data_IF_971203843988
#
_entry.id   IF_971203843988
#
_cell.length_a   1.000
_cell.length_b   1.000
_cell.length_c   1.000
_cell.angle_alpha   90.00
_cell.angle_beta   90.00
_cell.angle_gamma   90.00
#
_symmetry.space_group_name_H-M   'P 1'
#
loop_
_entity.id
_entity.type
_entity.pdbx_description
1 polymer ?
#
# COMPACT_ATOMS: atom_id res chain seq x y z
N UNK A 1 -20.88 -2.60 32.57
CA UNK A 1 -21.74 -2.27 30.70
C UNK A 1 -20.61 -2.35 30.02
N UNK A 2 -20.49 -4.07 29.72
CA UNK A 2 -19.47 -3.88 28.82
C UNK A 2 -19.21 -3.11 27.17
N UNK A 3 -18.55 -2.38 27.02
CA UNK A 3 -18.71 -1.43 25.69
C UNK A 3 -18.32 -2.30 24.33
N UNK A 4 -19.49 -2.84 23.42
CA UNK A 4 -19.05 -3.72 22.60
C UNK A 4 -18.24 -2.87 21.45
N UNK A 5 -17.31 -3.18 20.82
CA UNK A 5 -16.12 -2.34 19.90
C UNK A 5 -17.00 -2.60 18.88
N UNK A 6 -16.88 -1.77 17.98
CA UNK A 6 -17.77 -1.34 16.30
C UNK A 6 -16.80 -2.60 15.59
N UNK A 7 -17.68 -3.24 14.98
CA UNK A 7 -17.56 -4.13 14.06
C UNK A 7 -16.20 -4.34 13.13
N UNK A 8 -16.16 -2.58 12.89
CA UNK A 8 -14.99 -2.34 11.45
C UNK A 8 -14.09 -2.40 12.67
N UNK A 9 -13.69 -1.90 13.93
CA UNK A 9 -12.52 -1.96 14.69
C UNK A 9 -12.36 -3.53 15.06
N UNK A 10 -12.88 -4.65 15.30
CA UNK A 10 -12.72 -6.08 15.29
C UNK A 10 -11.89 -6.51 14.11
N UNK A 11 -12.78 -6.67 12.98
CA UNK A 11 -11.90 -6.80 11.65
C UNK A 11 -10.35 -6.39 11.56
N UNK A 12 -10.31 -4.65 11.37
CA UNK A 12 -9.10 -4.46 11.57
C UNK A 12 -8.03 -5.26 12.65
N UNK A 13 -8.61 -5.48 13.74
CA UNK A 13 -7.78 -5.70 15.15
C UNK A 13 -7.63 -7.10 14.93
N UNK A 14 -8.38 -7.88 14.20
CA UNK A 14 -7.84 -9.05 13.58
C UNK A 14 -6.25 -8.78 13.05
N UNK A 15 -7.09 -8.49 11.78
CA UNK A 15 -5.59 -8.03 10.54
C UNK A 15 -4.35 -7.49 11.86
N UNK A 16 -4.45 -6.66 12.26
CA UNK A 16 -3.24 -6.25 13.00
C UNK A 16 -2.68 -7.27 14.06
N UNK A 17 -3.25 -8.10 14.76
CA UNK A 17 -2.91 -9.38 15.24
C UNK A 17 -1.82 -10.34 14.53
N UNK A 18 -2.82 -10.57 13.41
CA UNK A 18 -1.99 -11.33 12.35
C UNK A 18 -0.79 -10.69 11.52
N UNK A 19 -0.58 -9.61 11.57
CA UNK A 19 0.75 -8.76 11.23
C UNK A 19 1.47 -9.11 12.58
N UNK A 20 1.05 -8.65 13.44
CA UNK A 20 2.33 -8.93 14.79
C UNK A 20 2.79 -10.75 14.50
N UNK A 21 1.78 -11.65 14.47
CA UNK A 21 1.80 -12.66 14.39
C UNK A 21 3.39 -13.15 13.26
N UNK A 22 2.79 -12.76 12.17
CA UNK A 22 3.64 -12.46 11.14
C UNK A 22 5.59 -12.40 11.58
N UNK A 23 5.19 -10.93 11.50
CA UNK A 23 6.59 -10.03 12.21
C UNK A 23 7.29 -10.96 13.57
N UNK A 24 6.96 -11.86 14.35
CA UNK A 24 6.75 -12.65 15.50
C UNK A 24 7.64 -13.52 14.67
N UNK A 25 6.27 -14.36 13.85
CA UNK A 25 7.40 -16.20 13.24
C UNK A 25 8.40 -15.74 12.24
N UNK A 26 8.89 -14.31 11.81
CA UNK A 26 9.85 -14.02 10.55
C UNK A 26 10.84 -13.98 11.32
N UNK A 27 10.92 -12.97 12.99
CA UNK A 27 11.81 -12.85 13.58
C UNK A 27 12.33 -14.21 14.78
N UNK A 28 11.07 -15.42 14.50
CA UNK A 28 11.73 -16.48 15.56
C UNK A 28 11.84 -17.85 14.79
N UNK A 29 11.79 -17.95 13.86
CA UNK A 29 11.44 -19.10 12.89
C UNK A 29 12.80 -19.27 11.41
N UNK A 30 13.32 -18.19 11.49
CA UNK A 30 14.35 -17.97 10.48
C UNK A 30 14.13 -18.47 8.97
N UNK A 31 13.09 -18.97 8.23
CA UNK A 31 12.39 -20.10 7.63
C UNK A 31 12.13 -19.00 6.69
N UNK A 32 12.12 -19.56 5.00
CA UNK A 32 12.07 -18.77 3.61
C UNK A 32 10.16 -18.80 3.80
N UNK A 33 9.35 -19.38 4.62
CA UNK A 33 8.19 -19.43 4.64
C UNK A 33 7.61 -17.97 5.34
N UNK A 34 8.63 -17.77 6.18
CA UNK A 34 7.58 -16.60 6.77
C UNK A 34 9.09 -15.22 6.63
N UNK A 35 9.86 -15.09 5.82
CA UNK A 35 10.64 -14.50 5.58
C UNK A 35 10.06 -12.57 4.77
N UNK A 36 10.17 -12.09 5.80
CA UNK A 36 8.83 -11.08 5.21
C UNK A 36 10.10 -10.11 3.88
N UNK A 37 11.41 -10.28 3.65
CA UNK A 37 12.04 -9.98 2.76
C UNK A 37 12.16 -10.87 1.53
N UNK A 38 11.50 -11.74 1.18
CA UNK A 38 11.24 -12.68 0.30
C UNK A 38 9.81 -12.89 -0.33
N UNK A 39 9.89 -12.84 -1.60
CA UNK A 39 8.32 -12.99 -2.17
C UNK A 39 7.65 -14.53 -2.13
N UNK A 40 7.05 -14.77 -2.41
CA UNK A 40 5.84 -15.78 -2.79
C UNK A 40 6.04 -16.72 -1.87
N UNK A 41 5.31 -16.32 -0.18
CA UNK A 41 5.62 -16.91 0.91
C UNK A 41 3.97 -16.78 1.37
N UNK A 42 3.61 -16.89 2.67
CA UNK A 42 3.17 -16.58 3.90
C UNK A 42 2.33 -15.34 3.96
N UNK A 43 3.59 -14.48 3.96
CA UNK A 43 3.40 -12.73 4.17
C UNK A 43 2.93 -12.12 3.49
N UNK A 44 3.29 -12.89 1.63
CA UNK A 44 3.08 -11.95 0.80
C UNK A 44 1.52 -12.67 0.47
N UNK A 45 1.26 -13.83 0.43
CA UNK A 45 -0.06 -14.09 0.10
C UNK A 45 -1.14 -13.60 1.14
N UNK A 46 -0.60 -13.31 2.08
CA UNK A 46 -1.56 -12.56 3.07
C UNK A 46 -1.95 -11.15 2.83
N UNK A 47 -0.47 -10.56 2.45
CA UNK A 47 -0.43 -8.54 2.10
C UNK A 47 -1.47 -8.80 1.21
N UNK A 48 -1.18 -9.51 0.04
CA UNK A 48 -1.84 -9.85 -1.45
C UNK A 48 -3.68 -10.05 -0.91
N UNK A 49 -4.23 -10.98 -0.29
CA UNK A 49 -5.26 -10.60 0.28
C UNK A 49 -5.89 -9.43 1.07
N UNK A 50 -5.15 -9.01 1.41
CA UNK A 50 -5.40 -7.46 2.42
C UNK A 50 -5.94 -6.17 1.17
N UNK A 51 -5.37 -6.51 0.55
CA UNK A 51 -5.16 -5.47 -1.11
C UNK A 51 -6.43 -5.53 -1.46
N UNK A 52 -6.30 -7.32 -2.11
CA UNK A 52 -7.49 -7.56 -3.01
C UNK A 52 -8.82 -7.06 -2.06
N UNK A 53 -9.04 -7.97 -0.85
CA UNK A 53 -10.16 -6.89 -0.10
C UNK A 53 -10.80 -5.56 0.03
N UNK A 54 -9.46 -5.00 -0.12
CA UNK A 54 -9.39 -3.22 0.11
C UNK A 54 -9.88 -3.17 -1.36
N UNK A 55 -9.65 -3.63 -2.27
CA UNK A 55 -10.06 -3.37 -3.95
C UNK A 55 -11.32 -3.69 -3.87
N UNK A 56 -11.97 -4.79 -3.57
CA UNK A 56 -13.48 -5.33 -3.35
C UNK A 56 -14.50 -4.77 -2.49
N UNK A 57 -14.19 -4.19 -1.44
CA UNK A 57 -14.65 -3.10 -0.85
C UNK A 57 -15.12 -1.52 -0.94
N UNK A 58 -13.66 -1.25 -2.09
CA UNK A 58 -13.64 -0.34 -3.02
C UNK A 58 -14.61 -0.11 -4.06
N UNK A 59 -14.41 -1.29 -4.46
CA UNK A 59 -15.55 -1.25 -6.28
C UNK A 59 -16.65 -1.63 -5.32
N UNK A 60 -17.19 -1.64 -4.25
CA UNK A 60 -18.25 -2.06 -3.72
C UNK A 60 -19.27 -0.53 -3.39
N UNK A 61 -18.03 0.35 -3.22
CA UNK A 61 -18.61 1.57 -3.20
C UNK A 61 -18.46 2.02 -3.96
N UNK A 62 -18.30 2.35 -5.01
CA UNK A 62 -18.17 2.85 -6.18
C UNK A 62 -19.37 2.23 -6.82
N UNK A 63 -19.91 0.76 -6.84
CA UNK A 63 -20.95 0.27 -7.28
C UNK A 63 -22.45 1.13 -6.83
N UNK A 64 -22.38 1.15 -5.65
CA UNK A 64 -23.30 1.88 -4.48
C UNK A 64 -23.25 3.31 -4.57
N UNK A 65 -22.30 3.84 -5.39
CA UNK A 65 -22.14 5.82 -5.70
C UNK A 65 -22.94 5.63 -7.21
N UNK A 66 -22.66 5.19 -7.70
CA UNK A 66 -23.02 4.79 -9.62
C UNK A 66 -24.19 4.58 -9.35
N UNK A 67 -25.17 4.09 -8.48
CA UNK A 67 -26.87 3.87 -8.73
C UNK A 67 -27.50 4.87 -7.86
N UNK A 68 -26.30 5.73 -6.48
CA UNK A 68 -27.21 6.76 -6.38
C UNK A 68 -26.51 7.94 -6.93
N UNK A 69 -28.08 8.65 -7.73
CA UNK A 69 -28.41 10.06 -8.19
C UNK A 69 -27.70 11.34 -8.36
N UNK A 70 -27.54 11.36 -6.47
CA UNK A 70 -26.91 12.35 -5.82
C UNK A 70 -25.25 12.57 -5.67
N UNK A 71 -24.54 11.60 -6.19
CA UNK A 71 -23.38 11.56 -5.70
C UNK A 71 -22.54 12.46 -6.88
N UNK A 72 -21.28 13.11 -6.15
CA UNK A 72 -20.78 13.87 -7.67
C UNK A 72 -19.31 13.04 -8.23
N UNK A 73 -19.60 13.33 -8.97
CA UNK A 73 -18.86 12.43 -10.34
C UNK A 73 -16.93 12.23 -9.54
N UNK A 74 -16.56 13.35 -8.51
CA UNK A 74 -15.62 13.18 -7.85
C UNK A 74 -15.16 12.50 -7.13
N UNK A 75 -15.91 11.70 -6.36
CA UNK A 75 -16.45 10.77 -5.02
C UNK A 75 -16.09 9.84 -6.15
N UNK A 76 -17.29 9.60 -7.35
CA UNK A 76 -17.12 8.42 -7.80
C UNK A 76 -15.76 7.96 -8.40
N UNK A 77 -14.85 9.11 -9.15
CA UNK A 77 -13.40 9.10 -9.88
C UNK A 77 -12.74 8.10 -8.28
N UNK A 78 -12.80 8.91 -7.41
CA UNK A 78 -11.73 8.59 -5.72
C UNK A 78 -11.98 7.47 -5.93
N UNK A 79 -13.27 6.43 -5.20
CA UNK A 79 -13.25 5.17 -5.56
C UNK A 79 -12.90 4.30 -6.61
N UNK A 80 -12.92 4.99 -7.83
CA UNK A 80 -12.31 3.86 -8.75
C UNK A 80 -10.90 3.97 -9.06
N UNK A 81 -10.19 4.88 -8.56
CA UNK A 81 -8.83 5.05 -9.13
C UNK A 81 -8.28 4.45 -7.42
N UNK A 82 -9.13 4.79 -6.05
CA UNK A 82 -8.49 3.69 -4.89
C UNK A 82 -8.65 1.77 -5.05
N UNK A 83 -9.73 1.79 -5.93
CA UNK A 83 -10.15 0.16 -6.36
C UNK A 83 -9.33 -0.24 -7.09
N UNK A 84 -8.73 0.50 -8.00
CA UNK A 84 -7.78 -0.21 -9.22
C UNK A 84 -6.79 0.39 -8.62
N UNK A 85 -6.32 0.87 -7.91
CA UNK A 85 -4.99 1.08 -7.12
C UNK A 85 -4.78 0.10 -6.41
N UNK A 86 -5.75 -0.35 -5.40
CA UNK A 86 -5.19 -1.41 -4.54
C UNK A 86 -5.63 -2.71 -5.11
N UNK A 87 -6.01 -3.01 -5.87
CA UNK A 87 -6.63 -3.98 -7.16
C UNK A 87 -5.00 -4.29 -7.37
N UNK A 88 -4.07 -3.53 -8.40
CA UNK A 88 -2.75 -3.20 -8.57
C UNK A 88 -1.72 -3.73 -7.75
N UNK A 89 -1.62 -3.05 -6.76
CA UNK A 89 -0.82 -3.71 -5.23
C UNK A 89 -0.87 -4.89 -4.95
N UNK A 90 -2.40 -5.58 -5.08
CA UNK A 90 -2.33 -6.84 -4.56
C UNK A 90 -2.15 -7.89 -5.69
N UNK A 91 -2.58 -7.32 -6.93
CA UNK A 91 -1.40 -8.38 -8.19
C UNK A 91 -0.07 -8.41 -8.23
N UNK A 92 0.53 -6.92 -8.14
CA UNK A 92 1.67 -6.64 -7.74
C UNK A 92 2.29 -8.08 -6.64
N UNK A 93 1.93 -7.79 -5.74
CA UNK A 93 2.47 -8.42 -4.14
C UNK A 93 2.42 -9.94 -4.74
N UNK A 94 1.55 -9.99 -5.25
CA UNK A 94 1.15 -11.98 -5.51
C UNK A 94 2.01 -12.47 -6.76
N UNK A 95 2.14 -11.47 -7.81
CA UNK A 95 3.05 -12.14 -8.76
C UNK A 95 4.17 -11.57 -9.14
N UNK A 96 4.85 -10.62 -8.31
CA UNK A 96 6.06 -9.94 -8.50
C UNK A 96 6.30 -9.31 -9.73
N UNK A 97 5.06 -8.02 -9.84
CA UNK A 97 4.94 -7.37 -11.47
C UNK A 97 6.08 -6.71 -11.41
N UNK A 98 6.41 -5.86 -10.33
CA UNK A 98 8.09 -5.39 -10.08
C UNK A 98 9.02 -5.40 -10.38
N UNK A 99 9.62 -6.71 -9.86
CA UNK A 99 10.80 -7.70 -10.53
C UNK A 99 11.06 -7.63 -11.71
N UNK A 100 9.82 -7.52 -12.32
CA UNK A 100 9.81 -7.60 -14.06
C UNK A 100 10.19 -5.91 -14.79
N UNK A 101 9.74 -4.91 -13.82
CA UNK A 101 9.79 -3.99 -14.66
C UNK A 101 11.00 -3.06 -14.91
N UNK A 102 12.43 -3.63 -14.42
CA UNK A 102 13.77 -3.33 -15.88
C UNK A 102 13.25 -3.43 -17.18
N UNK A 103 12.93 -5.19 -17.61
CA UNK A 103 12.54 -6.14 -18.36
C UNK A 103 11.45 -5.09 -19.53
N UNK A 104 10.30 -4.89 -18.44
CA UNK A 104 8.85 -4.04 -19.22
C UNK A 104 9.51 -2.75 -19.75
N UNK A 105 10.87 -1.90 -19.46
CA UNK A 105 11.00 -0.70 -19.59
C UNK A 105 11.83 -0.93 -20.85
N UNK A 106 13.07 -1.59 -20.77
CA UNK A 106 13.56 -1.91 -21.95
C UNK A 106 12.91 -2.00 -23.15
N UNK A 107 11.63 -2.94 -23.30
CA UNK A 107 10.48 -3.15 -24.34
C UNK A 107 10.45 -1.50 -24.64
N UNK A 108 10.64 -0.82 -23.73
CA UNK A 108 9.74 0.78 -24.27
C UNK A 108 10.82 1.46 -24.51
N UNK A 109 12.01 1.73 -24.06
CA UNK A 109 12.37 3.02 -24.14
C UNK A 109 14.42 2.63 -24.69
N UNK A 110 13.84 1.12 -25.41
CA UNK A 110 15.54 0.33 -25.57
C UNK A 110 16.45 0.25 -23.99
N UNK A 111 17.21 -0.77 -24.11
CA UNK A 111 18.34 -1.63 -23.80
C UNK A 111 19.21 -0.05 -23.04
N UNK A 112 19.44 0.86 -24.11
CA UNK A 112 19.72 1.83 -23.84
C UNK A 112 19.59 2.71 -23.22
N UNK A 113 18.88 3.24 -23.41
CA UNK A 113 17.49 4.55 -22.52
C UNK A 113 17.48 3.87 -21.30
N UNK A 114 17.56 2.43 -21.11
CA UNK A 114 17.13 1.48 -19.31
C UNK A 114 18.40 1.65 -18.87
N UNK A 115 19.70 1.61 -19.68
CA UNK A 115 21.07 1.48 -18.56
C UNK A 115 21.42 3.22 -17.87
N UNK A 116 20.60 3.82 -19.04
CA UNK A 116 21.30 4.99 -18.87
C UNK A 116 20.33 6.06 -17.98
N UNK A 117 19.04 5.34 -17.54
CA UNK A 117 18.12 5.63 -16.79
C UNK A 117 18.70 4.92 -14.99
N UNK A 118 18.89 3.77 -15.12
CA UNK A 118 20.12 2.81 -13.98
C UNK A 118 20.96 3.50 -13.76
N UNK A 119 21.98 3.81 -14.44
CA UNK A 119 23.39 4.67 -14.32
C UNK A 119 22.83 6.26 -13.26
N UNK A 120 21.87 6.57 -13.79
CA UNK A 120 22.00 8.13 -13.07
C UNK A 120 21.08 7.70 -11.03
N UNK A 121 21.13 6.84 -11.06
CA UNK A 121 20.24 6.48 -9.73
C UNK A 121 21.14 5.60 -9.53
N UNK A 122 21.97 4.58 -9.86
CA UNK A 122 23.26 3.73 -9.47
C UNK A 122 24.03 4.85 -8.95
N UNK A 123 24.76 5.99 -9.34
CA UNK A 123 25.34 7.25 -9.27
C UNK A 123 24.95 8.02 -7.75
N UNK A 124 23.70 7.81 -7.74
CA UNK A 124 22.88 8.54 -6.07
C UNK A 124 23.32 7.40 -5.12
N UNK A 125 23.25 6.03 -5.06
CA UNK A 125 24.40 4.95 -4.35
C UNK A 125 23.12 4.15 -4.42
N UNK A 126 22.22 4.05 -5.14
CA UNK A 126 21.03 2.79 -5.54
C UNK A 126 21.57 1.51 -5.96
N UNK A 127 21.96 0.59 -5.54
CA UNK A 127 21.86 -0.35 -6.17
C UNK A 127 21.22 -2.29 -6.14
N UNK A 128 19.79 -2.15 -5.39
CA UNK A 128 19.23 -3.66 -5.83
C UNK A 128 17.82 -3.07 -6.51
N UNK A 129 16.95 -2.11 -5.50
CA UNK A 129 15.60 -2.41 -5.95
C UNK A 129 15.07 -1.16 -7.65
N UNK A 130 15.63 -1.85 -8.61
CA UNK A 130 15.22 -0.76 -10.34
C UNK A 130 14.26 -1.19 -10.02
N UNK A 131 13.03 -1.11 -9.64
CA UNK A 131 11.67 -0.93 -9.68
C UNK A 131 11.05 0.74 -9.11
N UNK A 132 11.54 0.23 -8.14
CA UNK A 132 11.43 1.75 -7.07
C UNK A 132 11.54 2.72 -7.98
N UNK A 133 12.70 2.65 -9.44
CA UNK A 133 12.72 4.08 -10.11
C UNK A 133 11.80 3.93 -10.90
N UNK A 134 11.14 2.98 -11.62
CA UNK A 134 10.03 3.84 -12.42
C UNK A 134 8.91 3.68 -11.52
N UNK A 135 8.48 3.22 -10.42
CA UNK A 135 7.22 3.61 -9.57
C UNK A 135 7.73 4.51 -8.33
N UNK A 136 8.33 5.63 -8.89
CA UNK A 136 9.24 6.81 -8.18
C UNK A 136 7.75 7.67 -8.88
N UNK A 137 7.68 8.45 -9.78
CA UNK A 137 6.57 9.17 -10.67
C UNK A 137 5.44 8.51 -10.19
N UNK A 138 5.29 7.38 -10.51
CA UNK A 138 3.96 7.24 -10.15
C UNK A 138 3.71 7.18 -8.57
N UNK A 139 4.41 6.65 -7.56
CA UNK A 139 3.96 7.21 -6.38
C UNK A 139 3.48 8.36 -6.23
N UNK A 140 4.54 9.36 -6.74
CA UNK A 140 4.59 10.99 -6.66
C UNK A 140 3.14 11.14 -6.70
N UNK A 141 2.70 10.87 -8.35
CA UNK A 141 1.21 11.01 -8.56
C UNK A 141 0.10 10.51 -7.83
N UNK A 142 0.50 9.72 -7.21
CA UNK A 142 -0.59 8.66 -6.34
C UNK A 142 -0.72 9.74 -5.00
N UNK A 143 0.44 9.93 -4.35
CA UNK A 143 0.80 10.78 -3.26
C UNK A 143 -0.05 12.09 -3.27
N UNK A 144 -0.15 12.95 -4.61
CA UNK A 144 -0.33 14.41 -4.42
C UNK A 144 -1.85 13.81 -5.23
N UNK A 145 -2.48 12.80 -6.10
CA UNK A 145 -3.78 12.33 -5.82
C UNK A 145 -4.48 12.41 -4.24
N UNK A 146 -3.97 11.36 -3.93
CA UNK A 146 -4.72 11.56 -2.51
C UNK A 146 -4.91 12.75 -1.80
N UNK A 147 -3.67 13.64 -1.27
CA UNK A 147 -3.96 14.72 -0.54
C UNK A 147 -5.14 15.88 -1.66
N UNK A 148 -4.74 15.99 -3.18
CA UNK A 148 -5.53 16.19 -3.47
C UNK A 148 -7.33 15.93 -3.04
N UNK A 149 -8.04 14.84 -3.32
CA UNK A 149 -8.73 14.13 -2.99
C UNK A 149 -9.07 14.18 -1.19
N UNK A 150 -8.43 14.61 -0.50
CA UNK A 150 -8.40 14.95 0.91
C UNK A 150 -8.80 15.52 1.03
N UNK A 151 -8.89 16.83 0.62
CA UNK A 151 -9.02 18.27 0.75
C UNK A 151 -10.22 18.26 0.01
N UNK A 152 -10.37 17.92 -1.12
CA UNK A 152 -11.54 17.91 -2.00
C UNK A 152 -13.00 17.45 -0.85
N UNK A 153 -12.87 15.86 -1.15
CA UNK A 153 -13.96 15.08 -0.13
C UNK A 153 -14.21 15.41 1.38
N UNK A 154 -12.73 16.17 1.85
CA UNK A 154 -12.97 16.73 3.34
C UNK A 154 -14.82 16.95 3.76
N UNK A 155 -15.33 17.19 3.09
CA UNK A 155 -16.91 17.53 3.74
C UNK A 155 -17.96 16.80 3.55
N UNK A 156 -17.23 15.66 2.69
CA UNK A 156 -18.05 14.07 2.55
C UNK A 156 -17.39 13.38 3.70
N UNK A 157 -15.97 13.37 3.69
CA UNK A 157 -15.36 12.09 4.82
C UNK A 157 -15.41 12.32 5.76
N UNK A 158 -15.40 13.84 6.54
CA UNK A 158 -15.02 14.61 7.24
C UNK A 158 -13.29 13.82 8.25
N UNK A 159 -12.84 14.66 9.25
CA UNK A 159 -12.12 14.95 9.62
C UNK A 159 -10.68 13.59 9.97
N UNK A 160 -12.12 12.84 10.52
CA UNK A 160 -11.35 11.86 11.04
C UNK A 160 -10.84 10.56 9.73
N UNK A 161 -11.42 10.46 8.89
CA UNK A 161 -11.45 9.69 7.82
C UNK A 161 -10.54 10.15 6.70
N UNK A 162 -10.23 11.50 6.73
CA UNK A 162 -9.53 12.29 6.02
C UNK A 162 -8.16 11.94 6.72
N UNK A 163 -7.67 12.22 8.14
CA UNK A 163 -6.81 11.89 8.97
C UNK A 163 -6.48 10.24 8.62
N UNK A 164 -6.64 9.09 8.76
CA UNK A 164 -6.63 7.95 8.28
C UNK A 164 -6.11 7.76 7.15
N UNK A 165 -6.40 8.30 5.58
CA UNK A 165 -6.10 8.67 4.49
C UNK A 165 -5.18 8.94 4.60
N UNK A 166 -4.66 9.89 4.68
CA UNK A 166 -3.21 10.60 4.94
C UNK A 166 -2.11 9.69 6.25
N UNK A 167 -2.89 9.64 6.91
CA UNK A 167 -1.93 8.39 7.99
C UNK A 167 -1.27 7.18 6.61
N UNK A 168 -2.11 6.57 6.03
CA UNK A 168 -2.16 5.57 5.28
C UNK A 168 -1.10 6.00 4.44
N UNK A 169 -1.59 6.76 3.94
CA UNK A 169 -0.77 7.51 2.51
C UNK A 169 0.81 7.87 3.06
N UNK A 170 0.84 8.31 4.27
CA UNK A 170 2.02 8.79 4.87
C UNK A 170 2.91 7.16 5.24
N UNK A 171 2.09 6.37 5.44
CA UNK A 171 2.93 5.01 5.88
C UNK A 171 3.73 4.57 5.07
N UNK A 172 2.36 4.23 3.64
CA UNK A 172 2.99 4.05 2.52
C UNK A 172 4.00 4.72 1.55
N UNK A 173 3.84 5.81 1.73
CA UNK A 173 4.97 6.69 1.05
C UNK A 173 6.35 6.66 2.37
N UNK A 174 6.48 6.17 3.00
CA UNK A 174 7.84 5.72 4.17
C UNK A 174 8.33 4.78 3.41
N UNK A 175 7.77 3.25 3.20
CA UNK A 175 8.19 2.40 2.75
C UNK A 175 9.00 2.81 1.52
N UNK A 176 8.72 2.94 0.56
CA UNK A 176 9.64 3.52 -0.60
C UNK A 176 10.76 4.35 0.09
N UNK A 177 10.50 5.28 1.18
CA UNK A 177 11.97 5.83 1.23
C UNK A 177 12.90 5.01 2.54
N UNK A 178 12.24 4.06 3.08
CA UNK A 178 12.84 2.87 4.04
C UNK A 178 13.65 2.09 3.12
N UNK A 179 13.13 1.55 1.92
CA UNK A 179 13.88 0.48 1.30
C UNK A 179 14.44 1.39 0.27
N UNK A 180 14.62 2.61 -0.58
CA UNK A 180 15.46 3.89 -0.93
C UNK A 180 16.73 3.40 0.29
N UNK A 181 16.59 3.86 1.96
CA UNK A 181 17.92 3.80 2.30
C UNK A 181 18.20 2.48 2.49
N UNK A 182 17.78 1.31 3.04
CA UNK A 182 17.56 0.18 2.94
C UNK A 182 18.88 -0.45 1.58
N UNK A 183 18.59 -0.06 0.56
CA UNK A 183 18.87 -0.42 -0.26
C UNK A 183 20.76 0.33 -0.90
N UNK A 184 21.31 1.10 0.06
CA UNK A 184 22.41 1.45 0.01
C UNK A 184 23.38 0.54 0.34
N UNK A 185 24.59 1.36 -0.97
CA UNK A 185 26.39 0.15 -0.62
C UNK A 185 26.51 0.26 0.58
N UNK A 186 26.10 0.95 1.60
CA UNK A 186 26.68 0.60 3.38
C UNK A 186 25.64 -0.10 4.41
N UNK A 187 24.67 -0.39 3.59
CA UNK A 187 23.58 -0.52 4.36
C UNK A 187 22.73 -2.18 4.32
N UNK A 188 22.76 -2.68 2.90
CA UNK A 188 22.07 -3.62 2.17
C UNK A 188 22.86 -4.89 3.20
N UNK A 189 24.10 -4.96 3.68
CA UNK A 189 24.69 -6.23 4.38
C UNK A 189 25.00 -6.54 5.82
N UNK A 190 23.79 -4.99 6.62
CA UNK A 190 24.47 -5.21 7.98
C UNK A 190 23.01 -5.76 8.76
N UNK A 191 23.19 -5.80 10.06
CA UNK A 191 21.76 -6.18 10.86
C UNK A 191 20.80 -4.67 10.69
N UNK A 192 21.69 -3.20 10.32
CA UNK A 192 20.69 -2.23 10.18
C UNK A 192 19.88 -2.43 8.91
N UNK A 193 19.68 -3.10 7.89
CA UNK A 193 19.22 -3.48 7.13
C UNK A 193 17.86 -4.24 7.22
N UNK A 194 17.97 -5.12 8.30
CA UNK A 194 17.34 -6.52 8.75
C UNK A 194 16.21 -4.90 9.27
N UNK A 195 16.09 -4.26 10.44
CA UNK A 195 15.57 -3.47 11.05
C UNK A 195 15.21 -2.49 10.26
N UNK A 196 15.67 -1.99 9.30
CA UNK A 196 14.70 -1.14 8.02
C UNK A 196 14.12 -2.22 7.62
N UNK A 197 14.22 -3.24 7.01
CA UNK A 197 12.98 -4.24 6.26
C UNK A 197 11.95 -4.42 7.01
N UNK A 198 12.36 -4.90 8.23
CA UNK A 198 11.12 -5.13 9.23
C UNK A 198 10.22 -3.76 9.64
N UNK A 199 10.81 -2.71 9.52
CA UNK A 199 10.12 -1.42 10.06
C UNK A 199 9.08 -1.27 8.44
N UNK A 200 9.55 -1.15 7.20
CA UNK A 200 9.64 -1.39 5.96
C UNK A 200 7.72 -1.86 6.04
N UNK A 201 8.26 -3.19 6.30
CA UNK A 201 7.15 -4.39 6.23
C UNK A 201 5.90 -4.00 6.67
N UNK A 202 6.10 -3.55 8.13
CA UNK A 202 5.53 -2.99 9.40
C UNK A 202 4.54 -2.05 8.85
N UNK A 203 5.07 -1.21 8.25
CA UNK A 203 4.92 -0.07 7.88
C UNK A 203 3.83 -0.24 6.82
N UNK A 204 3.80 -0.79 5.26
CA UNK A 204 2.52 -1.41 4.83
C UNK A 204 2.07 -2.15 4.96
N UNK A 205 2.13 -3.12 5.73
CA UNK A 205 0.85 -3.94 6.36
C UNK A 205 0.35 -2.89 7.59
N UNK A 206 0.88 -1.76 8.49
CA UNK A 206 -0.24 -1.18 8.80
C UNK A 206 -1.11 -0.11 7.86
N UNK A 207 -0.47 0.90 6.98
CA UNK A 207 -1.10 1.32 6.00
C UNK A 207 -2.08 0.53 5.44
N UNK A 208 -1.97 -0.37 4.81
CA UNK A 208 -3.07 -1.56 4.14
C UNK A 208 -4.47 -1.15 5.82
N UNK A 209 -4.03 -1.36 6.63
CA UNK A 209 -5.10 -2.13 7.74
C UNK A 209 -6.05 -0.38 8.28
N UNK A 210 -4.93 0.47 8.27
CA UNK A 210 -5.37 2.19 7.73
C UNK A 210 -6.88 2.54 6.79
N UNK A 211 -6.18 1.92 5.63
CA UNK A 211 -7.16 1.92 4.42
C UNK A 211 -8.28 1.07 4.48
N UNK A 212 -8.35 0.02 5.19
CA UNK A 212 -9.52 -0.81 5.59
C UNK A 212 -10.41 -0.21 6.62
N UNK A 213 -9.97 0.18 7.54
CA UNK A 213 -10.58 0.47 8.45
C UNK A 213 -11.53 2.02 7.97
N UNK A 214 -10.51 3.03 6.80
CA UNK A 214 -11.17 3.55 6.13
C UNK A 214 -12.28 3.77 5.14
N UNK A 215 -12.43 2.34 4.44
CA UNK A 215 -13.08 1.53 3.93
C UNK A 215 -14.40 1.60 3.93
N UNK A 216 -14.32 0.58 5.28
CA UNK A 216 -15.31 0.00 6.22
C UNK A 216 -16.40 1.23 6.82
N UNK A 217 -15.64 1.93 7.35
CA UNK A 217 -16.29 3.54 8.04
C UNK A 217 -16.55 3.93 7.19
N UNK A 218 -16.60 4.19 5.99
CA UNK A 218 -17.31 4.88 5.20
C UNK A 218 -18.49 4.58 4.91
N UNK A 219 -18.29 3.27 4.37
CA UNK A 219 -19.98 2.26 4.28
C UNK A 219 -21.23 2.50 5.30
N UNK A 220 -20.93 2.77 6.89
CA UNK A 220 -21.96 2.78 7.43
C UNK A 220 -22.33 3.74 8.33
N UNK A 221 -21.75 4.93 7.42
CA UNK A 221 -22.38 6.45 7.95
C UNK A 221 -23.80 6.88 6.36
N UNK A 222 -23.69 6.32 5.43
CA UNK A 222 -24.54 6.22 4.70
C UNK A 222 -26.02 5.93 4.76
N UNK A 223 -26.11 4.58 5.27
CA UNK A 223 -27.25 4.22 6.18
C UNK A 223 -27.92 4.99 7.40
N UNK A 224 -27.48 5.87 7.72
CA UNK A 224 -27.91 6.37 8.79
C UNK A 224 -28.76 8.12 8.39
N UNK A 225 -28.51 8.24 7.13
CA UNK A 225 -29.57 9.10 6.59
C UNK A 225 -30.31 9.15 5.08
N UNK A 226 -30.52 8.35 5.26
CA UNK A 226 -31.70 7.51 4.30
C UNK A 226 -32.71 7.04 5.00
#
# INVERSE_FOLDING_TARGET
>A
MQKDWPSELRIVAMFLLLDIVLVCTHLLSGSQLFDLDSEQNIPTFYQSFKLMLLAGLAALHLYRLIRDRNTGTLERTFWGMFAAGALFLGLDEALTIHENAGALLSGIIGSEGTQTYTEIFTAGGFTSSNWLLFYLPLLIAVLVSIVYFARKLYPSFGRKRVILLLAAAGLFGATFALEFIGTKTGIWMTSVYELIMITEETAEMMSVNLLLYFVISSGHEQHKTG
#
